data_IF_440108443832
#
_entry.id   IF_440108443832
#
_cell.length_a   1.000
_cell.length_b   1.000
_cell.length_c   1.000
_cell.angle_alpha   90.00
_cell.angle_beta   90.00
_cell.angle_gamma   90.00
#
_symmetry.space_group_name_H-M   'P 1'
#
loop_
_entity.id
_entity.type
_entity.pdbx_description
1 polymer ?
#
# COMPACT_ATOMS: atom_id res chain seq x y z
N UNK A 1 14.04 -23.83 -7.15
CA UNK A 1 14.03 -22.46 -6.52
C UNK A 1 13.40 -21.79 -6.42
N UNK A 2 14.11 -20.65 -7.32
CA UNK A 2 13.83 -19.10 -7.56
C UNK A 2 12.31 -18.67 -8.48
N UNK A 3 12.31 -19.63 -9.68
CA UNK A 3 10.91 -19.75 -9.92
C UNK A 3 9.42 -19.97 -9.23
N UNK A 4 9.78 -20.58 -8.17
CA UNK A 4 8.53 -21.40 -7.40
C UNK A 4 8.87 -20.08 -6.43
N UNK A 5 9.76 -19.35 -5.90
CA UNK A 5 9.73 -18.29 -4.85
C UNK A 5 8.74 -16.95 -5.37
N UNK A 6 9.54 -16.80 -6.86
CA UNK A 6 8.55 -15.95 -7.67
C UNK A 6 7.51 -15.81 -7.61
N UNK A 7 7.30 -16.90 -7.84
CA UNK A 7 5.42 -17.33 -8.49
C UNK A 7 4.42 -16.91 -7.02
N UNK A 8 5.06 -18.01 -5.74
CA UNK A 8 4.77 -17.42 -4.80
C UNK A 8 4.27 -16.06 -4.30
N UNK A 9 5.54 -15.29 -4.51
CA UNK A 9 5.92 -13.12 -4.27
C UNK A 9 4.53 -13.14 -5.20
N UNK A 10 4.58 -13.46 -6.40
CA UNK A 10 3.66 -12.67 -7.04
C UNK A 10 1.80 -13.02 -6.98
N UNK A 11 2.00 -14.31 -6.33
CA UNK A 11 0.34 -14.80 -5.85
C UNK A 11 -0.14 -13.85 -4.90
N UNK A 12 0.69 -13.51 -3.71
CA UNK A 12 0.64 -13.01 -2.35
C UNK A 12 0.68 -11.80 -2.72
N UNK A 13 1.20 -10.89 -3.58
CA UNK A 13 1.11 -9.64 -3.93
C UNK A 13 -0.17 -9.63 -4.47
N UNK A 14 -0.61 -10.55 -5.69
CA UNK A 14 -1.97 -10.52 -6.03
C UNK A 14 -3.13 -10.72 -5.20
N UNK A 15 -3.18 -11.30 -4.24
CA UNK A 15 -4.05 -11.90 -3.58
C UNK A 15 -4.49 -10.64 -2.32
N UNK A 16 -3.60 -9.98 -1.46
CA UNK A 16 -3.57 -8.75 -0.94
C UNK A 16 -4.16 -7.61 -2.18
N UNK A 17 -3.94 -7.27 -3.39
CA UNK A 17 -4.11 -6.17 -4.06
C UNK A 17 -5.73 -6.51 -4.29
N UNK A 18 -6.27 -7.41 -4.55
CA UNK A 18 -7.41 -7.80 -4.46
C UNK A 18 -8.07 -7.63 -2.86
N UNK A 19 -8.29 -8.12 -2.11
CA UNK A 19 -8.55 -7.87 -0.44
C UNK A 19 -7.99 -6.29 -0.25
N UNK A 20 -7.09 -5.35 -0.28
CA UNK A 20 -7.44 -4.46 -0.13
C UNK A 20 -7.96 -3.61 -1.08
N UNK A 21 -8.32 -3.90 -2.45
CA UNK A 21 -9.20 -3.35 -3.26
C UNK A 21 -10.80 -3.42 -2.43
N UNK A 22 -11.23 -4.77 -2.35
CA UNK A 22 -12.30 -4.69 -1.72
C UNK A 22 -12.74 -4.14 -0.36
N UNK A 23 -11.81 -3.54 0.07
CA UNK A 23 -11.46 -2.78 1.69
C UNK A 23 -11.79 -1.46 1.37
N UNK A 24 -10.95 -0.79 0.29
CA UNK A 24 -11.05 0.69 -0.18
C UNK A 24 -12.48 0.32 -0.69
N UNK A 25 -13.07 -0.74 -1.34
CA UNK A 25 -14.77 -0.27 -2.48
C UNK A 25 -15.41 -0.13 -1.05
N UNK A 26 -16.02 -1.35 0.34
CA UNK A 26 -16.49 -1.38 0.96
C UNK A 26 -16.79 0.30 2.00
N UNK A 27 -15.49 0.89 2.34
CA UNK A 27 -15.42 2.02 2.87
C UNK A 27 -15.44 3.47 2.28
N UNK A 28 -15.47 2.88 0.42
CA UNK A 28 -15.98 4.02 -0.77
C UNK A 28 -14.03 5.25 -0.23
N UNK A 29 -13.42 4.13 -0.24
CA UNK A 29 -12.12 5.34 -0.26
C UNK A 29 -11.40 5.52 -1.60
N UNK A 30 -10.85 6.55 -2.40
CA UNK A 30 -9.77 5.72 -3.54
C UNK A 30 -8.68 6.18 -2.80
N UNK A 31 -7.76 5.01 -3.76
CA UNK A 31 -6.34 5.22 -3.17
C UNK A 31 -6.11 5.78 -4.19
N UNK A 32 -4.64 6.76 -3.27
CA UNK A 32 -4.16 7.88 -3.92
C UNK A 32 -3.51 7.41 -5.39
N UNK A 33 -2.99 6.32 -5.43
CA UNK A 33 -2.63 6.10 -6.90
C UNK A 33 -3.90 5.94 -8.00
N UNK A 34 -4.78 5.98 -7.84
CA UNK A 34 -5.96 6.04 -8.87
C UNK A 34 -6.73 7.28 -8.52
N UNK A 35 -6.98 8.38 -7.53
CA UNK A 35 -7.56 9.61 -7.60
C UNK A 35 -7.08 10.46 -9.09
N UNK A 36 -8.11 10.74 -9.77
CA UNK A 36 -8.08 11.21 -10.74
C UNK A 36 -7.66 12.87 -10.49
N UNK A 37 -7.08 13.68 -10.67
CA UNK A 37 -6.66 15.31 -10.43
C UNK A 37 -6.80 15.99 -11.65
N UNK A 38 -8.06 15.72 -12.17
CA UNK A 38 -8.02 16.74 -13.11
C UNK A 38 -8.99 17.98 -12.86
N UNK A 39 -9.41 19.13 -13.50
CA UNK A 39 -10.08 20.20 -13.04
C UNK A 39 -9.98 21.12 -14.20
N UNK A 40 -11.53 21.85 -14.32
CA UNK A 40 -11.18 22.92 -15.55
C UNK A 40 -10.90 23.80 -15.25
N UNK A 41 -10.28 24.69 -16.30
CA UNK A 41 -9.78 26.23 -15.95
C UNK A 41 -10.72 27.14 -15.97
N UNK A 42 -11.07 27.42 -14.43
CA UNK A 42 -11.95 28.31 -14.48
C UNK A 42 -11.40 29.94 -13.50
N UNK A 43 -11.80 30.93 -13.90
CA UNK A 43 -11.60 32.02 -13.00
C UNK A 43 -11.91 31.67 -11.51
N UNK A 44 -13.18 31.40 -11.68
CA UNK A 44 -14.24 31.08 -10.33
C UNK A 44 -14.90 30.19 -10.34
N UNK A 45 -14.93 28.90 -9.13
CA UNK A 45 -15.56 28.03 -9.79
C UNK A 45 -16.70 27.47 -8.45
N UNK A 46 -18.06 27.71 -8.49
CA UNK A 46 -19.22 27.54 -7.79
C UNK A 46 -18.99 26.27 -7.06
N UNK A 47 -19.04 26.37 -5.51
CA UNK A 47 -18.90 25.02 -4.81
C UNK A 47 -19.77 23.90 -5.48
N UNK A 48 -21.01 24.28 -5.38
CA UNK A 48 -22.12 23.29 -6.60
C UNK A 48 -21.30 22.32 -7.11
N UNK A 49 -20.94 23.09 -8.33
CA UNK A 49 -19.79 22.93 -9.81
C UNK A 49 -18.97 21.76 -8.79
N UNK A 50 -18.05 22.25 -8.20
CA UNK A 50 -16.75 21.78 -7.93
C UNK A 50 -17.31 20.07 -7.15
N UNK A 51 -18.90 20.13 -6.26
CA UNK A 51 -18.94 19.01 -5.94
C UNK A 51 -19.49 18.02 -6.64
N UNK A 52 -20.35 18.44 -7.37
CA UNK A 52 -21.25 17.73 -8.94
C UNK A 52 -19.45 16.89 -9.89
N UNK A 53 -18.32 17.94 -9.62
CA UNK A 53 -17.63 17.61 -10.47
C UNK A 53 -16.48 15.92 -9.67
N UNK A 54 -16.14 16.59 -8.62
CA UNK A 54 -15.58 15.54 -7.41
C UNK A 54 -16.71 14.40 -7.66
N UNK A 55 -17.75 13.85 -7.67
CA UNK A 55 -18.51 13.44 -7.68
C UNK A 55 -18.45 12.24 -8.95
N UNK A 56 -18.01 12.93 -10.47
CA UNK A 56 -17.77 12.08 -11.48
C UNK A 56 -16.82 11.97 -11.37
N UNK A 57 -15.84 12.41 -10.89
CA UNK A 57 -14.30 11.46 -10.58
C UNK A 57 -14.00 10.57 -9.96
N UNK A 58 -14.75 10.81 -9.26
CA UNK A 58 -14.87 9.71 -7.61
C UNK A 58 -15.43 8.25 -8.79
N UNK A 59 -17.01 8.40 -8.92
CA UNK A 59 -17.50 7.32 -9.29
C UNK A 59 -16.46 6.54 -11.01
N UNK A 60 -16.10 7.48 -11.71
CA UNK A 60 -14.53 7.05 -12.81
C UNK A 60 -13.89 6.37 -11.61
N UNK A 61 -12.85 6.72 -10.83
CA UNK A 61 -12.04 6.11 -9.84
C UNK A 61 -12.32 4.82 -9.50
N UNK A 62 -14.10 5.03 -8.62
CA UNK A 62 -14.52 3.86 -8.51
C UNK A 62 -14.45 2.20 -9.26
N UNK A 63 -15.09 2.77 -11.05
CA UNK A 63 -15.43 1.77 -12.21
C UNK A 63 -13.84 1.07 -12.25
N UNK A 64 -12.74 2.18 -12.13
CA UNK A 64 -11.24 1.74 -12.32
C UNK A 64 -11.17 0.85 -11.34
N UNK A 65 -11.19 1.09 -9.79
CA UNK A 65 -10.31 0.09 -8.63
C UNK A 65 -11.58 -1.74 -9.24
N UNK A 66 -12.58 -1.32 -9.74
CA UNK A 66 -13.54 -2.88 -9.77
C UNK A 66 -12.93 -3.46 -11.31
N UNK A 67 -12.83 -2.59 -12.68
CA UNK A 67 -11.40 -3.05 -13.14
C UNK A 67 -10.50 -3.81 -12.99
N UNK A 68 -9.55 -3.15 -12.50
CA UNK A 68 -7.86 -3.52 -11.61
C UNK A 68 -8.94 -4.82 -10.81
N UNK A 69 -10.03 -5.19 -10.06
CA UNK A 69 -10.24 -5.75 -8.99
C UNK A 69 -10.58 -7.33 -9.92
N UNK A 70 -11.19 -7.04 -10.91
CA UNK A 70 -11.58 -8.59 -11.88
C UNK A 70 -10.51 -8.63 -12.94
N UNK A 71 -8.99 -7.93 -13.18
CA UNK A 71 -7.84 -8.31 -13.67
C UNK A 71 -7.22 -9.09 -12.68
N UNK A 72 -7.30 -9.15 -11.93
CA UNK A 72 -6.17 -9.24 -10.55
C UNK A 72 -6.94 -10.65 -10.05
N UNK A 73 -8.52 -10.77 -10.00
CA UNK A 73 -8.86 -11.90 -9.83
C UNK A 73 -8.84 -13.17 -10.78
N UNK A 74 -8.91 -12.61 -12.13
CA UNK A 74 -8.45 -13.33 -13.28
C UNK A 74 -6.91 -14.14 -13.60
N UNK A 75 -6.01 -12.61 -12.76
CA UNK A 75 -4.47 -13.31 -12.47
C UNK A 75 -4.27 -14.96 -11.53
N UNK A 76 -5.27 -14.32 -10.41
CA UNK A 76 -5.23 -15.39 -9.28
C UNK A 76 -5.56 -16.43 -9.40
N UNK A 77 -6.39 -16.38 -10.42
CA UNK A 77 -6.92 -17.99 -10.83
C UNK A 77 -5.64 -18.94 -12.00
N UNK A 78 -5.29 -17.99 -12.65
CA UNK A 78 -3.97 -18.14 -13.62
C UNK A 78 -2.61 -18.47 -12.77
N UNK A 79 -2.64 -18.10 -11.43
CA UNK A 79 -1.43 -18.60 -10.85
C UNK A 79 -1.70 -19.67 -9.91
N UNK A 80 -3.12 -19.73 -9.91
CA UNK A 80 -3.60 -21.20 -9.19
C UNK A 80 -3.42 -22.23 -10.14
N UNK A 81 -3.33 -22.35 -11.01
CA UNK A 81 -3.54 -23.50 -12.35
C UNK A 81 -2.11 -23.40 -12.47
N UNK A 82 -0.85 -22.59 -12.44
CA UNK A 82 0.56 -22.89 -12.57
C UNK A 82 0.97 -23.58 -11.55
N UNK A 83 0.51 -23.03 -10.07
CA UNK A 83 0.52 -23.41 -8.41
C UNK A 83 0.56 -25.27 -9.24
N UNK A 84 -0.78 -25.89 -9.23
CA UNK A 84 -1.28 -26.69 -8.93
C UNK A 84 -0.21 -27.91 -10.08
N UNK A 85 -0.10 -27.35 -11.26
CA UNK A 85 0.56 -27.73 -12.36
C UNK A 85 2.09 -28.41 -11.32
N UNK A 86 2.56 -27.42 -10.30
CA UNK A 86 4.00 -27.66 -9.93
C UNK A 86 4.04 -28.79 -8.68
N UNK A 87 3.27 -28.27 -7.93
CA UNK A 87 2.87 -29.07 -6.69
C UNK A 87 2.54 -30.50 -7.29
N UNK A 88 1.56 -31.06 -8.56
CA UNK A 88 1.44 -32.22 -9.18
C UNK A 88 3.07 -32.99 -9.56
N UNK A 89 3.60 -32.17 -10.07
CA UNK A 89 4.68 -32.62 -10.46
C UNK A 89 6.04 -32.84 -9.19
N UNK A 90 6.10 -32.12 -8.32
CA UNK A 90 6.81 -32.59 -6.49
C UNK A 90 6.07 -33.41 -6.04
N UNK A 91 4.85 -33.76 -6.12
CA UNK A 91 4.29 -35.10 -5.49
C UNK A 91 5.18 -36.29 -5.11
N UNK A 92 5.82 -36.58 -6.35
CA UNK A 92 6.85 -38.08 -6.04
C UNK A 92 7.78 -37.49 -5.14
N UNK A 93 8.36 -36.61 -4.66
CA UNK A 93 9.54 -36.00 -3.59
C UNK A 93 8.98 -35.71 -2.37
N UNK A 94 7.91 -36.03 -2.00
CA UNK A 94 7.10 -35.62 -0.52
C UNK A 94 7.26 -36.29 0.37
N UNK A 95 8.14 -37.43 0.38
CA UNK A 95 8.62 -38.10 0.83
C UNK A 95 9.94 -38.21 1.34
N UNK A 96 10.35 -36.90 0.62
CA UNK A 96 12.56 -36.48 0.79
C UNK A 96 12.46 -35.62 2.21
N UNK A 97 13.23 -35.86 2.65
CA UNK A 97 13.78 -35.13 4.18
C UNK A 97 14.24 -34.28 3.58
N UNK A 98 14.49 -33.93 2.65
CA UNK A 98 15.60 -32.69 2.04
C UNK A 98 14.51 -32.02 1.30
N UNK A 99 13.39 -32.59 1.00
CA UNK A 99 12.49 -31.47 0.64
C UNK A 99 11.18 -31.03 1.40
N UNK A 100 11.20 -31.81 2.75
CA UNK A 100 10.60 -31.15 3.44
C UNK A 100 11.70 -30.02 4.09
N UNK A 101 12.24 -30.15 4.23
CA UNK A 101 13.23 -28.79 5.02
C UNK A 101 12.84 -27.62 3.90
N UNK A 102 12.98 -28.30 2.72
CA UNK A 102 13.05 -27.05 1.72
C UNK A 102 11.37 -26.10 1.57
N UNK A 103 10.47 -27.22 2.05
CA UNK A 103 9.14 -26.92 2.30
C UNK A 103 9.17 -25.89 3.22
N UNK A 104 9.31 -26.21 4.73
CA UNK A 104 9.35 -25.53 5.37
C UNK A 104 10.18 -23.85 5.49
N UNK A 105 11.43 -23.78 4.76
CA UNK A 105 12.30 -23.14 4.03
C UNK A 105 11.04 -22.10 3.32
N UNK A 106 10.18 -22.83 2.68
CA UNK A 106 9.75 -21.85 2.00
C UNK A 106 8.28 -21.35 2.46
N UNK A 107 7.63 -21.71 3.27
CA UNK A 107 6.57 -21.29 4.22
C UNK A 107 6.98 -20.21 5.26
N UNK A 108 8.44 -20.26 5.49
CA UNK A 108 8.70 -19.19 6.22
C UNK A 108 8.72 -18.09 5.39
N UNK A 109 9.24 -18.17 4.50
CA UNK A 109 9.46 -17.56 3.80
C UNK A 109 8.03 -16.49 3.16
N UNK A 110 6.95 -17.43 3.02
CA UNK A 110 5.48 -16.82 2.31
C UNK A 110 4.97 -16.29 3.74
N UNK A 111 5.52 -16.72 4.97
CA UNK A 111 4.79 -15.81 6.22
C UNK A 111 5.41 -14.64 6.28
N UNK A 112 6.54 -14.42 6.41
CA UNK A 112 7.58 -13.09 6.13
C UNK A 112 6.84 -11.65 5.17
N UNK A 113 6.81 -13.07 3.65
CA UNK A 113 6.35 -11.84 2.66
C UNK A 113 5.14 -11.38 3.32
N UNK A 114 3.93 -12.19 3.38
CA UNK A 114 2.59 -12.02 4.08
C UNK A 114 2.77 -10.84 5.35
N UNK A 115 3.35 -10.95 5.96
CA UNK A 115 3.35 -9.95 7.13
C UNK A 115 3.93 -8.38 6.50
N UNK A 116 5.25 -8.24 5.27
CA UNK A 116 5.64 -7.31 4.54
C UNK A 116 4.67 -6.38 4.14
N UNK A 117 3.94 -7.54 3.17
CA UNK A 117 2.96 -6.89 2.20
C UNK A 117 1.79 -6.38 2.83
N UNK A 118 1.08 -6.82 3.68
CA UNK A 118 0.07 -6.61 4.60
C UNK A 118 -0.10 -5.35 5.88
N UNK A 119 0.94 -5.05 5.55
CA UNK A 119 1.64 -4.27 6.83
C UNK A 119 2.22 -2.98 5.81
N UNK A 120 2.82 -3.16 4.71
CA UNK A 120 2.34 -1.94 3.75
C UNK A 120 1.05 -1.24 2.81
N UNK A 121 0.44 -2.32 2.78
CA UNK A 121 -1.10 -2.11 2.79
C UNK A 121 -1.61 -1.30 3.58
N UNK A 122 -1.57 -1.88 5.09
CA UNK A 122 -2.44 -1.08 5.98
C UNK A 122 -2.15 0.12 6.36
N UNK A 123 -0.53 0.54 5.78
CA UNK A 123 -0.02 1.52 6.23
C UNK A 123 -0.74 2.66 4.86
N UNK A 124 -0.94 1.92 3.54
CA UNK A 124 -1.47 3.00 2.52
C UNK A 124 -2.93 3.42 2.82
N UNK A 125 -3.64 1.90 2.93
CA UNK A 125 -4.93 2.74 3.68
C UNK A 125 -5.22 3.56 4.78
N UNK A 126 -4.27 3.43 5.89
CA UNK A 126 -4.59 4.67 7.12
C UNK A 126 -4.28 6.12 6.32
N UNK A 127 -3.38 6.10 5.80
CA UNK A 127 -2.97 7.18 4.72
C UNK A 127 -3.74 7.70 3.81
N UNK A 128 -4.51 6.80 3.35
CA UNK A 128 -5.37 7.36 2.32
C UNK A 128 -6.48 7.65 2.91
N UNK A 129 -7.43 6.97 4.15
CA UNK A 129 -8.41 7.61 4.82
C UNK A 129 -7.89 8.95 5.73
N UNK A 130 -6.88 8.92 6.09
CA UNK A 130 -6.34 10.53 7.03
C UNK A 130 -7.02 11.60 5.36
N UNK A 131 -6.20 11.37 4.35
CA UNK A 131 -7.01 12.39 3.47
C UNK A 131 -8.60 12.28 3.08
N UNK A 132 -9.23 11.61 3.48
CA UNK A 132 -10.94 12.00 3.36
C UNK A 132 -11.00 12.89 4.49
N UNK A 133 -10.40 12.15 6.21
CA UNK A 133 -10.81 13.08 7.41
C UNK A 133 -10.29 14.48 7.13
N UNK A 134 -9.15 14.37 6.45
CA UNK A 134 -8.96 15.87 6.52
C UNK A 134 -9.31 16.33 4.94
N UNK A 135 -10.28 16.12 4.61
CA UNK A 135 -11.14 16.93 2.83
C UNK A 135 -9.92 17.23 2.19
N UNK A 136 -8.50 16.55 2.18
CA UNK A 136 -7.68 16.20 1.00
C UNK A 136 -7.43 15.67 -0.21
N UNK A 137 -8.87 14.80 -0.69
CA UNK A 137 -8.63 14.06 -1.72
C UNK A 137 -8.96 14.46 -3.18
N UNK A 138 -9.35 15.72 -2.79
CA UNK A 138 -9.33 17.02 -4.68
C UNK A 138 -9.04 18.10 -4.13
N UNK A 139 -8.14 18.60 -5.05
CA UNK A 139 -6.99 19.63 -4.73
C UNK A 139 -7.52 20.48 -5.65
N UNK A 140 -8.31 21.29 -5.98
CA UNK A 140 -8.63 22.35 -6.89
C UNK A 140 -8.31 23.57 -6.69
N UNK A 141 -7.22 24.03 -6.21
CA UNK A 141 -6.57 25.12 -5.74
C UNK A 141 -4.82 24.50 -5.59
N UNK A 142 -4.62 23.48 -6.24
CA UNK A 142 -3.03 23.26 -5.68
C UNK A 142 -2.62 24.65 -7.24
N UNK A 143 -2.08 25.38 -7.28
CA UNK A 143 -1.53 26.63 -7.28
C UNK A 143 -0.36 25.59 -8.20
N UNK A 144 -0.36 25.50 -9.86
CA UNK A 144 0.82 24.55 -10.37
C UNK A 144 2.42 25.04 -9.95
N UNK A 145 2.62 24.73 -8.98
CA UNK A 145 4.35 25.02 -8.72
C UNK A 145 4.29 23.64 -8.58
N UNK A 146 5.13 23.59 -9.59
CA UNK A 146 6.95 23.34 -10.31
C UNK A 146 7.54 21.63 -9.37
N UNK A 147 6.44 20.85 -9.63
CA UNK A 147 7.11 19.80 -9.21
C UNK A 147 7.91 18.95 -10.80
N UNK A 148 8.03 19.63 -11.76
CA UNK A 148 8.55 18.82 -12.60
C UNK A 148 10.00 19.50 -12.46
N UNK A 149 10.44 20.33 -11.82
CA UNK A 149 11.64 21.19 -11.90
C UNK A 149 13.09 20.71 -10.86
N UNK A 150 13.01 20.09 -10.22
CA UNK A 150 13.86 19.26 -9.04
C UNK A 150 14.19 17.35 -9.44
N UNK A 151 14.03 17.22 -10.25
CA UNK A 151 15.21 16.27 -11.00
C UNK A 151 16.33 16.18 -11.92
N UNK A 152 16.77 17.70 -11.55
CA UNK A 152 18.13 17.91 -11.83
C UNK A 152 19.16 16.74 -10.85
N UNK A 153 20.14 16.13 -11.96
CA UNK A 153 21.35 15.96 -12.03
C UNK A 153 21.81 15.40 -10.78
N UNK A 154 21.64 14.34 -10.29
CA UNK A 154 22.89 13.26 -9.34
C UNK A 154 24.15 13.24 -10.37
N UNK A 155 24.74 14.68 -10.56
CA UNK A 155 25.84 14.00 -11.70
C UNK A 155 26.83 15.71 -10.92
N UNK A 156 27.83 15.22 -10.06
CA UNK A 156 28.87 16.07 -10.16
C UNK A 156 29.32 16.36 -8.80
N UNK A 157 30.71 15.28 -8.43
CA UNK A 157 31.52 15.57 -7.40
C UNK A 157 31.90 17.18 -7.42
N UNK A 158 31.57 17.61 -6.54
CA UNK A 158 32.17 19.18 -6.13
C UNK A 158 32.09 19.33 -4.60
N UNK A 159 33.77 19.05 -4.73
CA UNK A 159 34.38 19.14 -3.65
C UNK A 159 34.07 20.88 -2.80
N UNK A 160 33.86 21.00 -1.83
CA UNK A 160 34.28 22.44 -1.37
C UNK A 160 35.42 22.52 -0.34
N UNK A 161 36.32 22.99 -1.41
CA UNK A 161 37.73 23.81 -0.55
C UNK A 161 37.56 24.16 0.69
N UNK A 162 38.38 23.54 1.94
CA UNK A 162 38.32 23.88 3.22
C UNK A 162 38.60 25.67 3.72
N UNK A 163 38.01 26.30 4.45
CA UNK A 163 38.73 26.94 5.33
C UNK A 163 38.24 26.78 7.18
N UNK A 164 39.21 26.58 7.90
CA UNK A 164 38.94 26.82 9.31
C UNK A 164 37.83 27.99 9.71
N UNK A 165 37.10 28.38 10.74
CA UNK A 165 37.16 27.57 12.04
C UNK A 165 36.66 27.39 13.24
N UNK A 166 36.70 26.75 13.72
CA UNK A 166 36.52 27.26 15.66
C UNK A 166 34.50 26.68 15.98
N UNK A 167 34.49 26.30 17.25
CA UNK A 167 34.36 26.15 18.66
C UNK A 167 32.70 25.06 18.79
N UNK A 168 32.90 23.90 19.35
CA UNK A 168 31.99 23.77 20.28
C UNK A 168 30.74 23.09 20.15
N UNK A 169 30.27 21.56 20.49
CA UNK A 169 30.47 21.32 21.30
C UNK A 169 29.72 19.34 21.62
N UNK A 170 30.00 19.12 22.26
CA UNK A 170 29.88 17.43 22.23
C UNK A 170 28.28 17.59 22.63
N UNK A 171 27.50 16.35 22.08
CA UNK A 171 26.08 15.91 22.64
C UNK A 171 26.21 14.56 21.83
N UNK A 172 26.19 13.19 22.53
CA UNK A 172 25.50 12.41 22.28
C UNK A 172 23.75 12.33 22.80
N UNK A 173 22.92 11.51 22.20
CA UNK A 173 21.58 11.04 23.23
C UNK A 173 21.17 10.63 22.19
N UNK A 174 21.07 9.27 21.75
CA UNK A 174 19.71 8.57 21.74
C UNK A 174 18.36 8.71 21.64
N UNK A 175 18.61 7.12 20.83
CA UNK A 175 18.05 6.19 20.72
C UNK A 175 16.84 6.11 21.87
N UNK A 176 15.98 6.49 21.23
CA UNK A 176 14.79 6.81 21.83
C UNK A 176 13.71 4.87 21.40
N UNK A 177 13.81 4.35 22.54
CA UNK A 177 13.27 3.25 22.94
C UNK A 177 11.64 3.36 22.97
N UNK A 178 11.09 2.76 22.08
CA UNK A 178 9.32 2.88 22.47
C UNK A 178 8.93 1.93 23.30
N UNK A 179 8.09 3.02 24.10
CA UNK A 179 7.58 2.66 25.50
C UNK A 179 5.97 1.81 25.25
N UNK A 180 5.65 0.61 25.37
CA UNK A 180 4.54 -0.11 25.15
C UNK A 180 3.95 0.24 26.66
N UNK A 181 2.67 1.33 26.44
CA UNK A 181 1.64 1.22 27.67
C UNK A 181 0.26 2.05 27.23
N UNK A 182 -0.27 1.67 26.46
CA UNK A 182 -1.93 1.59 26.78
C UNK A 182 -2.63 0.93 25.83
N UNK A 183 -2.94 -0.45 27.50
CA UNK A 183 -4.47 -1.38 26.85
C UNK A 183 -4.97 -1.24 28.29
N UNK A 184 -5.99 -0.16 28.03
CA UNK A 184 -7.21 -0.88 29.32
C UNK A 184 -8.82 0.32 28.79
N UNK A 185 -9.29 -0.16 28.61
CA UNK A 185 -10.73 0.42 28.54
C UNK A 185 -11.68 0.83 27.62
N UNK A 186 -12.64 -0.76 26.99
CA UNK A 186 -14.03 -0.18 26.42
C UNK A 186 -14.49 -1.49 26.78
N UNK A 187 -15.19 -1.55 27.42
CA UNK A 187 -16.33 -2.48 28.07
C UNK A 187 -17.50 -2.62 27.03
N UNK A 188 -17.79 -4.06 27.03
CA UNK A 188 -19.10 -4.50 25.86
C UNK A 188 -20.53 -4.08 26.53
N UNK A 189 -21.21 -2.85 26.18
CA UNK A 189 -22.33 -3.23 26.19
C UNK A 189 -23.47 -4.59 25.39
N UNK A 190 -23.43 -5.46 26.35
CA UNK A 190 -24.14 -6.15 25.84
C UNK A 190 -26.10 -5.47 25.86
N UNK A 191 -27.04 -5.67 24.67
CA UNK A 191 -27.64 -5.34 24.13
C UNK A 191 -28.83 -6.90 23.71
N UNK A 192 -29.35 -7.80 24.42
CA UNK A 192 -30.12 -9.09 24.22
C UNK A 192 -31.88 -8.34 24.27
N UNK A 193 -32.54 -8.93 23.44
CA UNK A 193 -33.70 -7.96 23.11
C UNK A 193 -34.82 -8.55 24.18
N UNK A 194 -36.00 -7.59 24.11
CA UNK A 194 -36.99 -8.53 24.75
C UNK A 194 -38.01 -8.39 24.10
N UNK A 195 -38.89 -9.64 24.53
CA UNK A 195 -39.97 -9.90 24.31
C UNK A 195 -40.90 -9.55 25.24
#
# INVERSE_FOLDING_TARGET
>A
MAKSKNLLRRRLNVFWNVICLEEYMTCRIIPRGLRVQIFPSFEETPTEFKTQWEQVLHECSCKLMLLLKKHNLEELESIKLQQKQICDQLKEYELNEEFKRLDNDLKTFMENLNIEIMQVKKRKFERDTHDYDNQNVYLWNKKKYTAFRNRGYRGGNAKPSGSHNAKGTSRQSERDSYSESDMSGRDVADCSPAN
#
